data_IF_592735381217
#
_entry.id   IF_592735381217
#
_cell.length_a   1.000
_cell.length_b   1.000
_cell.length_c   1.000
_cell.angle_alpha   90.00
_cell.angle_beta   90.00
_cell.angle_gamma   90.00
#
_symmetry.space_group_name_H-M   'P 1'
#
loop_
_entity.id
_entity.type
_entity.pdbx_description
1 polymer ?
#
# COMPACT_ATOMS: atom_id res chain seq x y z
N UNK A 1 1.01 -2.88 -27.31
CA UNK A 1 1.83 -3.17 -26.22
C UNK A 1 2.94 -2.89 -26.37
N UNK A 2 3.38 -2.46 -25.20
CA UNK A 2 4.90 -2.00 -25.00
C UNK A 2 5.96 -2.46 -25.40
N UNK A 3 5.93 -3.59 -25.33
CA UNK A 3 7.00 -5.15 -25.70
C UNK A 3 7.28 -4.88 -27.52
N UNK A 4 6.21 -5.10 -28.30
CA UNK A 4 6.09 -4.53 -29.48
C UNK A 4 6.97 -3.10 -30.10
N UNK A 5 6.76 -1.96 -29.29
CA UNK A 5 7.47 -0.82 -29.87
C UNK A 5 8.97 -0.83 -29.12
N UNK A 6 9.40 -1.65 -28.25
CA UNK A 6 10.99 -1.45 -27.80
C UNK A 6 11.40 -2.14 -28.98
N UNK A 7 10.50 -3.24 -29.36
CA UNK A 7 11.70 -3.98 -30.37
C UNK A 7 11.61 -3.31 -31.47
N UNK A 8 10.86 -2.69 -31.93
CA UNK A 8 10.56 -1.81 -32.92
C UNK A 8 11.72 -0.41 -32.82
N UNK A 9 12.40 -0.12 -31.88
CA UNK A 9 13.01 0.73 -31.54
C UNK A 9 14.90 0.26 -31.53
N UNK A 10 14.62 -0.89 -31.93
CA UNK A 10 15.97 -1.52 -31.51
C UNK A 10 16.07 -2.15 -30.78
N UNK A 11 15.60 -2.30 -29.94
CA UNK A 11 15.99 -2.98 -28.27
C UNK A 11 15.94 -4.77 -28.68
N UNK A 12 16.77 -5.83 -28.12
CA UNK A 12 16.86 -7.19 -28.64
C UNK A 12 15.03 -7.49 -27.65
N UNK A 13 15.27 -8.94 -28.45
CA UNK A 13 14.22 -9.33 -28.29
C UNK A 13 14.49 -9.79 -26.72
N UNK A 14 13.01 -10.54 -26.03
CA UNK A 14 13.01 -10.59 -24.60
C UNK A 14 13.64 -11.77 -24.14
N UNK A 15 14.41 -11.61 -23.78
CA UNK A 15 15.64 -12.98 -23.65
C UNK A 15 14.74 -14.32 -23.21
N UNK A 16 15.32 -15.52 -23.28
CA UNK A 16 14.68 -16.89 -22.56
C UNK A 16 14.85 -17.09 -20.93
N UNK A 17 15.82 -16.07 -20.52
CA UNK A 17 16.07 -16.16 -19.09
C UNK A 17 15.97 -14.28 -18.71
N UNK A 18 15.91 -14.19 -17.78
CA UNK A 18 15.78 -12.82 -16.85
C UNK A 18 16.84 -12.37 -16.54
N UNK A 19 17.85 -11.63 -16.30
CA UNK A 19 18.73 -10.87 -15.31
C UNK A 19 18.20 -10.68 -14.28
N UNK A 20 19.10 -10.84 -13.11
CA UNK A 20 19.08 -10.53 -11.75
C UNK A 20 18.05 -9.37 -11.56
N UNK A 21 18.38 -8.35 -12.23
CA UNK A 21 18.19 -6.78 -12.05
C UNK A 21 16.73 -6.88 -12.63
N UNK A 22 16.32 -7.60 -13.80
CA UNK A 22 15.63 -8.05 -14.65
C UNK A 22 13.84 -8.40 -14.27
N UNK A 23 14.86 -9.72 -13.43
CA UNK A 23 13.84 -10.50 -12.30
C UNK A 23 13.32 -9.52 -11.44
N UNK A 24 14.19 -9.17 -10.26
CA UNK A 24 13.64 -8.80 -9.49
C UNK A 24 12.52 -7.20 -9.61
N UNK A 25 13.04 -6.29 -10.98
CA UNK A 25 11.60 -5.82 -11.08
C UNK A 25 10.33 -6.38 -10.98
N UNK A 26 10.52 -7.49 -11.84
CA UNK A 26 9.17 -8.10 -12.32
C UNK A 26 8.52 -8.40 -11.09
N UNK A 27 9.46 -9.09 -9.69
CA UNK A 27 9.12 -9.39 -8.85
C UNK A 27 8.32 -8.40 -8.37
N UNK A 28 9.02 -7.13 -8.22
CA UNK A 28 8.80 -5.88 -7.27
C UNK A 28 7.40 -5.70 -7.90
N UNK A 29 7.11 -5.79 -9.24
CA UNK A 29 5.92 -5.12 -10.07
C UNK A 29 5.21 -6.21 -9.39
N UNK A 30 5.29 -8.08 -9.18
CA UNK A 30 3.72 -8.38 -8.53
C UNK A 30 4.06 -8.31 -7.41
N UNK A 31 4.60 -8.23 -6.24
CA UNK A 31 4.71 -7.76 -5.30
C UNK A 31 3.36 -6.64 -4.47
N UNK A 32 4.02 -5.31 -5.73
CA UNK A 32 2.90 -4.59 -5.66
C UNK A 32 1.69 -4.60 -5.99
N UNK A 33 1.61 -5.26 -7.17
CA UNK A 33 0.16 -5.91 -7.58
C UNK A 33 -0.73 -6.93 -6.84
N UNK A 34 -0.10 -7.90 -6.44
CA UNK A 34 -0.46 -8.61 -4.94
C UNK A 34 -0.73 -7.19 -3.75
N UNK A 35 0.00 -6.80 -3.41
CA UNK A 35 -0.53 -6.32 -1.87
C UNK A 35 -1.68 -4.89 -2.17
N UNK A 36 -1.49 -4.29 -3.81
CA UNK A 36 -2.78 -3.27 -4.57
C UNK A 36 -4.34 -4.77 -4.20
N UNK A 37 -4.38 -5.86 -4.77
CA UNK A 37 -5.54 -6.50 -5.18
C UNK A 37 -6.00 -7.01 -3.45
N UNK A 38 -5.39 -7.38 -2.96
CA UNK A 38 -5.06 -7.38 -1.24
C UNK A 38 -6.09 -6.60 -0.69
N UNK A 39 -5.21 -5.43 -0.52
CA UNK A 39 -5.97 -4.32 -0.17
C UNK A 39 -7.65 -3.76 -0.66
N UNK A 40 -7.58 -3.69 -2.28
CA UNK A 40 -8.44 -3.73 -2.72
C UNK A 40 -9.92 -4.79 -2.31
N UNK A 41 -9.10 -5.96 -2.50
CA UNK A 41 -10.62 -6.92 -1.89
C UNK A 41 -10.55 -7.28 -0.59
N UNK A 42 -9.97 -6.81 0.40
CA UNK A 42 -10.72 -5.73 1.82
C UNK A 42 -11.21 -4.67 1.85
N UNK A 43 -11.59 -4.22 0.64
CA UNK A 43 -12.48 -3.00 0.65
C UNK A 43 -13.64 -3.22 0.18
N UNK A 44 -13.79 -4.41 -0.91
CA UNK A 44 -14.68 -4.66 -1.52
C UNK A 44 -15.65 -5.88 -0.97
N UNK A 45 -14.84 -6.99 -0.07
CA UNK A 45 -15.09 -7.87 0.69
C UNK A 45 -15.99 -7.29 2.00
N UNK A 46 -16.63 -7.61 2.84
CA UNK A 46 -16.71 -7.67 4.27
C UNK A 46 -16.46 -8.36 4.72
N UNK A 47 -16.13 -10.02 4.73
CA UNK A 47 -15.77 -10.67 5.18
C UNK A 47 -14.34 -10.58 5.54
N UNK A 48 -13.50 -10.05 4.35
CA UNK A 48 -12.27 -9.65 3.92
C UNK A 48 -12.11 -8.67 5.40
N UNK A 49 -12.56 -7.51 5.08
CA UNK A 49 -12.61 -6.38 5.80
C UNK A 49 -12.60 -7.34 7.58
N UNK A 50 -13.31 -7.82 7.86
CA UNK A 50 -14.07 -8.13 8.85
C UNK A 50 -12.52 -9.15 9.77
N UNK A 51 -12.05 -9.96 8.94
CA UNK A 51 -10.81 -10.37 9.20
C UNK A 51 -9.59 -10.01 9.93
N UNK A 52 -9.63 -8.46 8.97
CA UNK A 52 -8.70 -7.09 9.15
C UNK A 52 -8.90 -6.35 10.50
N UNK A 53 -10.47 -6.32 10.59
CA UNK A 53 -10.70 -5.65 11.98
C UNK A 53 -10.22 -6.72 13.08
N UNK A 54 -10.80 -7.87 12.80
CA UNK A 54 -10.44 -8.78 14.03
C UNK A 54 -8.41 -8.64 14.36
N UNK A 55 -7.73 -8.62 13.19
CA UNK A 55 -6.14 -8.30 13.45
C UNK A 55 -6.32 -7.45 13.53
N UNK A 56 -6.72 -6.40 13.84
CA UNK A 56 -6.06 -4.68 14.14
C UNK A 56 -5.92 -3.85 12.84
N UNK A 57 -5.75 -4.70 12.15
CA UNK A 57 -5.11 -3.66 10.57
C UNK A 57 -6.45 -3.08 9.90
N UNK A 58 -7.73 -2.62 10.81
CA UNK A 58 -8.40 -2.11 10.07
C UNK A 58 -9.63 -1.70 11.21
N UNK A 59 -10.27 -1.00 11.49
CA UNK A 59 -11.32 -0.73 12.51
C UNK A 59 -12.92 0.11 11.43
N UNK A 60 -14.18 0.04 12.39
CA UNK A 60 -14.89 0.81 11.94
C UNK A 60 -14.92 1.99 13.11
N UNK A 61 -15.25 3.02 12.81
CA UNK A 61 -15.37 4.33 13.52
C UNK A 61 -16.65 5.03 13.36
N UNK A 62 -17.37 5.55 14.07
CA UNK A 62 -18.66 6.46 14.19
C UNK A 62 -17.53 8.31 14.44
N UNK A 63 -17.98 9.13 13.70
CA UNK A 63 -17.63 9.83 13.58
C UNK A 63 -18.23 11.21 14.65
N UNK A 64 -17.95 10.96 16.42
CA UNK A 64 -18.55 11.75 17.08
C UNK A 64 -18.16 13.32 17.28
N UNK A 65 -16.94 13.70 16.60
CA UNK A 65 -16.37 15.04 16.84
C UNK A 65 -15.49 15.51 15.14
N UNK A 66 -15.37 16.49 15.32
CA UNK A 66 -14.69 17.23 13.62
C UNK A 66 -14.14 18.62 14.17
N UNK A 67 -12.82 18.78 14.70
CA UNK A 67 -12.86 19.92 14.56
C UNK A 67 -11.38 20.67 13.81
N UNK A 68 -11.60 21.72 13.13
CA UNK A 68 -11.05 22.49 11.90
C UNK A 68 -9.57 22.74 12.46
N UNK A 69 -8.55 22.01 12.12
CA UNK A 69 -7.10 22.38 12.42
C UNK A 69 -6.45 22.66 11.19
N UNK A 70 -5.07 23.47 11.20
CA UNK A 70 -4.41 23.79 10.39
C UNK A 70 -3.12 23.55 10.60
N UNK A 71 -2.25 22.83 9.54
CA UNK A 71 -0.76 22.90 9.26
C UNK A 71 -0.05 24.05 9.58
N UNK A 72 1.08 24.25 10.97
CA UNK A 72 2.04 25.13 10.85
C UNK A 72 2.76 25.02 10.07
N UNK A 73 2.37 26.19 8.94
CA UNK A 73 3.62 26.82 8.03
C UNK A 73 3.30 28.33 7.60
N UNK A 74 3.88 28.90 6.72
CA UNK A 74 3.59 29.91 6.07
C UNK A 74 2.30 30.28 4.96
N UNK A 75 2.12 28.98 4.54
CA UNK A 75 0.67 28.38 3.85
C UNK A 75 -0.03 27.75 4.60
N UNK A 76 -0.54 28.14 5.70
CA UNK A 76 -1.37 26.93 6.44
C UNK A 76 -2.39 25.95 5.42
N UNK A 77 -2.46 24.75 6.03
CA UNK A 77 -3.22 23.76 5.12
C UNK A 77 -3.77 23.06 5.86
N UNK A 78 -5.35 22.58 5.49
CA UNK A 78 -6.48 22.42 6.62
C UNK A 78 -5.46 20.98 7.07
N UNK A 79 -5.42 20.60 8.21
CA UNK A 79 -5.51 19.29 8.99
C UNK A 79 -6.71 19.06 9.84
N UNK A 80 -7.86 18.88 9.74
CA UNK A 80 -9.07 18.68 10.94
C UNK A 80 -8.89 17.62 11.61
N UNK A 81 -8.57 17.26 12.90
CA UNK A 81 -9.03 16.56 13.85
C UNK A 81 -10.27 15.67 13.71
N UNK A 82 -10.88 14.52 13.85
CA UNK A 82 -11.51 13.51 13.27
C UNK A 82 -11.83 12.84 14.60
N UNK A 83 -12.23 12.63 15.59
CA UNK A 83 -12.61 11.97 16.67
C UNK A 83 -13.96 10.94 16.63
N UNK A 84 -13.42 9.97 16.78
CA UNK A 84 -14.35 8.35 16.23
C UNK A 84 -14.20 7.57 17.15
N UNK A 85 -15.18 7.03 17.66
CA UNK A 85 -15.75 5.83 18.40
C UNK A 85 -16.21 4.97 17.90
N UNK A 86 -14.77 4.06 18.24
CA UNK A 86 -14.77 2.58 17.73
C UNK A 86 -15.05 1.49 18.60
N UNK A 87 -15.70 0.30 18.70
CA UNK A 87 -15.28 -1.27 19.07
C UNK A 87 -14.19 -1.69 18.96
N UNK A 88 -13.58 -1.73 18.14
CA UNK A 88 -12.13 -2.63 17.20
C UNK A 88 -11.13 -1.69 18.06
N UNK A 89 -10.23 -3.37 18.21
CA UNK A 89 -8.75 -2.90 18.52
C UNK A 89 -7.45 -2.64 18.01
N UNK A 90 -7.72 -1.49 17.00
CA UNK A 90 -6.63 -1.74 16.11
C UNK A 90 -5.12 -1.43 16.57
N UNK A 91 -3.92 -1.92 15.80
CA UNK A 91 -2.85 -2.11 16.25
C UNK A 91 -1.83 -0.27 16.11
N UNK A 92 -2.56 0.49 16.48
CA UNK A 92 -2.01 2.25 16.75
C UNK A 92 -0.94 2.02 17.44
N UNK A 93 0.08 2.92 17.00
CA UNK A 93 1.19 3.33 17.44
C UNK A 93 1.15 4.79 17.64
N UNK A 94 2.27 5.34 18.14
CA UNK A 94 2.27 7.09 17.86
C UNK A 94 2.76 7.22 16.71
N UNK A 95 1.42 8.17 15.80
CA UNK A 95 1.73 8.74 14.59
C UNK A 95 1.39 7.58 13.54
N UNK A 96 0.89 6.43 13.91
CA UNK A 96 0.47 5.80 12.95
C UNK A 96 -0.27 6.12 11.97
N UNK A 97 -0.07 6.09 10.24
CA UNK A 97 -1.21 6.31 9.45
C UNK A 97 -2.14 5.18 9.33
N UNK A 98 -3.22 6.12 8.75
CA UNK A 98 -4.43 5.13 8.60
C UNK A 98 -5.19 5.88 7.62
N UNK A 99 -5.57 5.24 6.58
CA UNK A 99 -6.14 5.16 5.39
C UNK A 99 -8.06 4.88 5.50
N UNK A 100 -8.71 5.86 4.95
CA UNK A 100 -9.91 5.05 4.52
C UNK A 100 -10.22 5.79 2.80
N UNK A 101 -10.96 5.23 2.25
CA UNK A 101 -11.60 5.26 0.71
C UNK A 101 -12.31 6.57 0.34
N UNK A 102 -12.00 7.50 0.08
CA UNK A 102 -12.52 8.59 -0.27
C UNK A 102 -12.86 8.77 -1.96
N UNK A 103 -14.15 8.46 -2.57
CA UNK A 103 -14.03 8.09 -4.01
C UNK A 103 -13.92 7.44 -4.81
N UNK A 104 -13.31 5.99 -3.83
CA UNK A 104 -12.34 5.34 -4.24
C UNK A 104 -10.42 5.48 -4.38
N UNK A 105 -10.28 6.76 -3.86
CA UNK A 105 -9.40 6.74 -3.72
C UNK A 105 -8.54 7.08 -2.06
N UNK A 106 -7.09 6.89 -1.47
CA UNK A 106 -7.06 6.74 -0.63
C UNK A 106 -6.91 8.20 0.03
N UNK A 107 -7.17 8.56 0.88
CA UNK A 107 -6.98 9.35 2.24
C UNK A 107 -6.28 9.34 3.18
N UNK A 108 -5.31 9.80 3.68
CA UNK A 108 -4.64 9.35 4.70
C UNK A 108 -4.89 10.66 5.90
N UNK A 109 -4.48 9.57 7.00
CA UNK A 109 -4.93 10.15 7.84
C UNK A 109 -3.59 10.22 8.80
N UNK A 110 -3.73 10.73 10.64
CA UNK A 110 -2.22 10.31 11.24
C UNK A 110 -3.12 9.87 12.80
N UNK A 111 -2.83 8.93 13.74
CA UNK A 111 -3.16 8.94 15.06
C UNK A 111 -2.77 9.69 15.79
N UNK A 112 -3.17 10.62 16.10
CA UNK A 112 -3.23 11.71 17.41
C UNK A 112 -2.73 11.18 18.73
N UNK A 113 -3.82 10.76 19.38
CA UNK A 113 -4.37 9.96 20.48
C UNK A 113 -5.74 8.72 20.51
N UNK A 114 -5.27 8.43 21.53
CA UNK A 114 -6.68 7.71 22.27
C UNK A 114 -7.29 8.38 23.63
N UNK A 115 -8.46 8.50 23.31
CA UNK A 115 -9.15 8.91 24.48
C UNK A 115 -9.79 8.36 25.12
N UNK A 116 -9.14 7.09 26.44
CA UNK A 116 -9.66 6.16 27.17
C UNK A 116 -11.02 6.23 27.79
N UNK A 117 -11.66 8.09 27.81
CA UNK A 117 -12.77 8.23 29.23
C UNK A 117 -13.99 8.34 28.06
N UNK A 118 -14.01 8.58 26.99
CA UNK A 118 -15.27 8.57 26.08
C UNK A 118 -16.05 7.38 25.74
N UNK A 119 -15.71 6.22 26.45
CA UNK A 119 -16.40 5.03 26.24
C UNK A 119 -16.44 4.36 27.97
N UNK A 120 -17.80 3.93 28.01
CA UNK A 120 -18.09 3.53 29.62
C UNK A 120 -17.59 1.78 29.36
N UNK A 121 -17.89 0.92 28.59
CA UNK A 121 -17.35 -0.53 28.19
C UNK A 121 -16.00 -0.72 26.99
N UNK A 122 -15.88 -0.05 26.41
CA UNK A 122 -14.97 0.17 25.09
C UNK A 122 -13.83 0.31 25.06
N UNK A 123 -13.07 0.16 23.56
CA UNK A 123 -12.01 1.13 22.94
C UNK A 123 -12.29 2.60 22.57
N UNK A 124 -11.78 3.33 23.78
CA UNK A 124 -12.38 5.09 23.84
C UNK A 124 -12.20 5.40 22.42
N UNK A 125 -12.54 6.31 22.65
CA UNK A 125 -12.49 7.42 20.85
C UNK A 125 -11.56 7.60 20.68
N UNK A 126 -10.74 7.50 19.73
CA UNK A 126 -9.64 7.45 18.58
C UNK A 126 -9.25 9.26 17.81
N UNK A 127 -8.47 9.65 17.88
CA UNK A 127 -8.66 11.31 17.33
C UNK A 127 -7.44 11.24 16.20
N UNK A 128 -7.94 11.40 15.19
CA UNK A 128 -7.33 10.97 13.82
C UNK A 128 -7.35 12.57 13.03
N UNK A 129 -5.95 12.64 12.54
CA UNK A 129 -5.61 13.81 11.88
C UNK A 129 -6.02 13.81 10.85
N UNK A 130 -6.62 14.32 9.82
CA UNK A 130 -6.73 14.07 7.94
C UNK A 130 -5.05 14.83 7.35
N UNK A 131 -4.89 14.37 6.23
CA UNK A 131 -3.40 15.31 5.85
C UNK A 131 -3.32 15.10 4.24
N UNK A 132 -4.60 14.46 3.81
CA UNK A 132 -4.07 15.30 1.86
C UNK A 132 -5.95 15.01 1.68
N UNK A 133 -5.77 15.29 0.85
CA UNK A 133 -7.23 14.95 -0.48
C UNK A 133 -8.08 15.77 -0.21
N UNK A 134 -8.11 17.08 0.44
CA UNK A 134 -8.96 18.37 1.14
C UNK A 134 -8.73 18.99 -0.08
N UNK A 135 -8.43 19.16 -1.26
CA UNK A 135 -8.29 20.21 -2.23
C UNK A 135 -6.86 21.04 -2.03
N UNK A 136 -6.88 21.92 -2.52
CA UNK A 136 -5.74 23.07 -2.42
C UNK A 136 -6.09 24.25 -1.91
N UNK A 137 -7.82 24.27 -1.40
CA UNK A 137 -7.72 25.69 -0.92
C UNK A 137 -7.30 25.69 0.98
N UNK A 138 -7.72 26.74 1.05
CA UNK A 138 -7.85 26.97 2.74
C UNK A 138 -8.78 26.40 3.44
N UNK A 139 -10.21 25.88 3.12
CA UNK A 139 -11.02 25.44 2.96
C UNK A 139 -10.88 24.14 2.80
N UNK A 140 -11.70 23.17 3.18
CA UNK A 140 -11.50 21.47 2.67
C UNK A 140 -12.48 21.69 1.39
N UNK A 141 -12.14 20.76 0.71
CA UNK A 141 -13.26 20.62 -0.33
C UNK A 141 -14.23 19.88 0.12
N UNK A 142 -15.67 19.54 -0.76
CA UNK A 142 -17.01 19.19 0.49
C UNK A 142 -16.85 18.09 0.13
N UNK A 143 -17.54 17.08 1.00
CA UNK A 143 -17.30 16.16 1.53
C UNK A 143 -15.88 15.31 1.54
N UNK A 144 -14.55 16.52 1.79
CA UNK A 144 -13.45 15.50 1.98
C UNK A 144 -13.02 15.21 3.11
N UNK A 145 -14.23 15.82 4.32
CA UNK A 145 -14.07 15.43 5.87
C UNK A 145 -15.02 14.65 6.45
N UNK A 146 -14.98 13.83 6.80
CA UNK A 146 -16.40 13.38 7.39
C UNK A 146 -17.09 14.47 8.34
N UNK A 147 -18.49 13.80 8.13
CA UNK A 147 -19.22 14.81 9.23
C UNK A 147 -19.85 13.96 10.40
N UNK A 148 -20.02 14.36 11.46
CA UNK A 148 -20.74 13.99 12.52
C UNK A 148 -22.08 12.81 12.36
N UNK A 149 -21.52 11.73 13.14
CA UNK A 149 -22.57 10.42 12.75
C UNK A 149 -22.17 9.87 11.67
N UNK A 150 -20.92 10.01 10.72
CA UNK A 150 -20.91 9.26 10.06
C UNK A 150 -20.03 7.69 10.39
N UNK A 151 -20.39 6.92 9.97
CA UNK A 151 -19.57 5.45 9.57
C UNK A 151 -18.23 5.24 8.60
N UNK A 152 -16.83 5.35 9.40
CA UNK A 152 -16.26 5.41 8.64
C UNK A 152 -15.43 4.33 8.53
N UNK A 153 -14.98 3.33 7.73
CA UNK A 153 -13.78 2.18 8.09
C UNK A 153 -12.17 2.65 7.39
N UNK A 154 -11.20 2.38 8.50
CA UNK A 154 -9.92 3.12 8.55
C UNK A 154 -9.14 1.31 8.27
N UNK A 155 -8.15 1.81 7.42
CA UNK A 155 -7.19 0.75 7.88
C UNK A 155 -6.00 0.96 7.90
N UNK A 156 -4.96 0.46 8.21
CA UNK A 156 -3.49 0.63 8.90
C UNK A 156 -2.67 0.29 7.64
N UNK A 157 -3.21 -0.47 6.16
CA UNK A 157 -2.61 -0.10 5.31
C UNK A 157 -2.84 0.55 4.20
N UNK A 158 -1.91 0.68 3.32
CA UNK A 158 -2.14 1.89 2.21
C UNK A 158 -3.06 0.99 0.82
N UNK A 159 -3.81 1.58 0.17
CA UNK A 159 -4.95 0.94 -0.43
C UNK A 159 -3.86 1.54 -2.60
N UNK A 160 -2.99 1.75 -2.46
CA UNK A 160 -2.26 2.06 -3.30
C UNK A 160 -0.93 1.69 -3.25
N UNK A 161 -0.31 0.46 -2.89
CA UNK A 161 0.86 0.19 -2.65
C UNK A 161 1.94 1.21 -3.77
N UNK A 162 2.83 1.55 -2.82
CA UNK A 162 4.30 2.37 -3.33
C UNK A 162 5.23 1.30 -4.23
N UNK A 163 5.70 1.32 -5.01
CA UNK A 163 6.98 0.45 -5.46
C UNK A 163 8.64 0.59 -4.60
N UNK A 164 8.58 -0.63 -4.44
CA UNK A 164 10.17 -0.46 -3.16
C UNK A 164 11.04 0.90 -4.27
N UNK A 165 12.52 1.07 -3.70
CA UNK A 165 13.43 1.80 -4.01
C UNK A 165 14.37 1.10 -5.22
N UNK A 166 14.33 2.73 -6.51
CA UNK A 166 14.56 1.96 -7.60
C UNK A 166 16.27 0.89 -7.81
N UNK A 167 15.89 0.01 -8.01
CA UNK A 167 16.57 -1.21 -8.34
C UNK A 167 18.16 -0.76 -9.10
N UNK A 168 19.37 -0.77 -9.02
CA UNK A 168 21.02 -0.40 -9.31
C UNK A 168 20.63 -0.49 -10.96
N UNK A 169 21.22 -0.01 -11.61
CA UNK A 169 21.96 -0.26 -12.90
C UNK A 169 22.28 -1.76 -13.14
N UNK A 170 22.43 -2.81 -14.31
CA UNK A 170 22.82 -4.07 -13.89
C UNK A 170 24.49 -4.19 -14.09
N UNK A 171 25.26 -3.20 -14.40
CA UNK A 171 26.54 -2.94 -14.32
C UNK A 171 26.96 -2.27 -12.95
N UNK A 172 26.18 -1.92 -12.39
CA UNK A 172 26.34 -1.45 -10.96
C UNK A 172 25.57 -2.87 -10.12
N UNK A 173 25.14 -3.70 -10.26
CA UNK A 173 24.55 -4.43 -9.52
C UNK A 173 26.10 -5.55 -9.46
N UNK A 174 25.80 -5.89 -7.61
CA UNK A 174 27.35 -6.39 -7.30
C UNK A 174 27.66 -7.96 -7.78
N UNK A 175 28.50 -8.20 -7.77
CA UNK A 175 28.79 -9.50 -8.54
C UNK A 175 28.18 -10.86 -7.71
N UNK A 176 28.04 -10.79 -6.61
CA UNK A 176 27.52 -11.38 -5.41
C UNK A 176 26.04 -11.94 -5.73
N UNK A 177 25.19 -10.59 -6.59
CA UNK A 177 23.76 -10.66 -6.69
C UNK A 177 23.59 -10.52 -8.03
N UNK A 178 24.56 -10.71 -9.00
CA UNK A 178 24.26 -11.09 -10.82
C UNK A 178 25.60 -9.78 -11.50
N UNK A 179 26.28 -9.17 -10.90
CA UNK A 179 27.30 -8.47 -11.41
C UNK A 179 28.35 -9.75 -12.60
N UNK A 180 28.59 -9.20 -13.64
CA UNK A 180 28.94 -9.71 -15.03
C UNK A 180 29.86 -11.04 -14.83
N UNK A 181 29.22 -12.29 -15.70
CA UNK A 181 29.47 -12.95 -16.67
C UNK A 181 29.04 -13.00 -18.05
N UNK A 182 29.21 -12.28 -19.16
CA UNK A 182 29.12 -11.64 -20.45
C UNK A 182 27.62 -12.40 -20.62
N UNK A 183 27.21 -11.89 -21.52
CA UNK A 183 25.73 -11.80 -22.65
C UNK A 183 26.48 -13.00 -23.23
N UNK A 184 27.46 -13.04 -23.50
CA UNK A 184 28.25 -14.72 -23.97
C UNK A 184 27.85 -15.95 -23.98
N UNK A 185 27.65 -15.89 -22.18
CA UNK A 185 27.66 -17.43 -21.53
C UNK A 185 26.80 -17.52 -21.04
N UNK A 186 25.22 -16.56 -21.66
CA UNK A 186 23.99 -16.78 -21.24
C UNK A 186 23.71 -17.27 -22.45
N UNK A 187 23.93 -16.75 -24.13
CA UNK A 187 23.89 -17.03 -25.45
C UNK A 187 23.53 -18.62 -25.71
N UNK A 188 25.02 -18.88 -25.28
CA UNK A 188 25.76 -20.01 -25.98
C UNK A 188 25.52 -21.22 -24.58
N UNK A 189 24.86 -21.50 -23.53
CA UNK A 189 24.77 -22.36 -22.29
C UNK A 189 23.57 -23.01 -23.38
N UNK A 190 23.69 -24.58 -23.45
CA UNK A 190 22.98 -25.53 -23.64
C UNK A 190 21.54 -25.45 -22.52
N UNK A 191 20.31 -25.76 -22.26
CA UNK A 191 19.32 -25.93 -22.02
C UNK A 191 19.78 -26.94 -20.62
N UNK A 192 19.32 -26.62 -19.32
CA UNK A 192 19.60 -27.26 -18.46
C UNK A 192 18.34 -29.07 -18.74
N UNK A 193 19.02 -30.10 -18.95
CA UNK A 193 17.95 -31.59 -19.57
C UNK A 193 16.92 -30.78 -18.33
N UNK A 194 15.45 -31.25 -18.45
CA UNK A 194 14.44 -31.68 -17.52
C UNK A 194 15.03 -32.57 -16.75
N UNK A 195 14.19 -32.40 -15.28
CA UNK A 195 14.40 -33.13 -14.42
C UNK A 195 14.15 -34.30 -14.74
N UNK A 196 14.87 -35.80 -14.19
CA UNK A 196 14.16 -36.83 -14.56
C UNK A 196 13.15 -37.24 -13.86
N UNK A 197 12.32 -37.76 -14.45
CA UNK A 197 10.75 -37.87 -13.81
C UNK A 197 10.92 -38.69 -12.49
N UNK A 198 10.41 -38.80 -11.46
CA UNK A 198 11.02 -39.33 -10.16
C UNK A 198 9.87 -40.12 -10.27
N UNK A 199 9.76 -41.33 -8.85
CA UNK A 199 8.77 -42.30 -8.25
C UNK A 199 7.63 -41.00 -7.79
N UNK A 200 8.31 -40.17 -7.22
CA UNK A 200 7.19 -38.84 -6.25
C UNK A 200 6.00 -38.59 -7.30
N UNK A 201 6.36 -38.34 -8.56
CA UNK A 201 5.63 -37.44 -9.53
C UNK A 201 4.60 -38.27 -9.78
N UNK A 202 4.43 -39.94 -9.52
CA UNK A 202 3.35 -40.60 -9.98
C UNK A 202 2.36 -40.77 -8.66
N UNK A 203 2.95 -40.10 -7.67
CA UNK A 203 2.11 -40.75 -6.01
C UNK A 203 0.68 -39.42 -6.06
#
# INVERSE_FOLDING_TARGET
>A
TGHRDRVRAGEPPQPRRDDAVTAAQKLASRETAQGQLEAQEALDDPLVLAGRRLTGEAFLGEVTEVEMAYSDSKRPSPRPLVTVLTDDLPHLGHRTKVFRSLDGKPQSAEFVRADPTAADDGPGALVLRLLDRMGRGKDPAPGSVPEKGDLVVWTLFEHDQRGGPKLPDPEETPWTHGGPPGAEAAADAPAPAPDPVTEDDFL
#
